data_IF_422137198280
#
_entry.id   IF_422137198280
#
_cell.length_a   1.000
_cell.length_b   1.000
_cell.length_c   1.000
_cell.angle_alpha   90.00
_cell.angle_beta   90.00
_cell.angle_gamma   90.00
#
_symmetry.space_group_name_H-M   'P 1'
#
loop_
_entity.id
_entity.type
_entity.pdbx_description
1 polymer ?
#
# COMPACT_ATOMS: atom_id res chain seq x y z
N UNK A 1 -19.53 3.43 33.49
CA UNK A 1 -17.17 3.25 32.79
C UNK A 1 -17.64 5.03 32.49
N UNK A 2 -16.73 5.62 33.36
CA UNK A 2 -16.61 7.08 32.64
C UNK A 2 -15.11 6.63 31.77
N UNK A 3 -15.06 6.84 30.62
CA UNK A 3 -14.01 6.92 29.95
C UNK A 3 -12.84 7.52 30.64
N UNK A 4 -11.64 7.04 30.87
CA UNK A 4 -10.69 8.16 31.42
C UNK A 4 -9.98 8.80 30.14
N UNK A 5 -10.71 10.56 29.82
CA UNK A 5 -10.20 11.42 28.81
C UNK A 5 -8.78 11.40 29.97
N UNK A 6 -7.44 10.89 29.19
CA UNK A 6 -6.17 11.02 28.83
C UNK A 6 -6.09 12.43 28.50
N UNK A 7 -6.01 13.49 29.62
CA UNK A 7 -5.23 14.32 28.96
C UNK A 7 -4.35 15.01 28.67
N UNK A 8 -4.03 15.68 27.27
CA UNK A 8 -2.81 15.72 26.30
C UNK A 8 -2.16 16.39 27.18
N UNK A 9 -0.52 16.31 26.86
CA UNK A 9 0.30 16.43 27.63
C UNK A 9 0.48 18.00 27.41
N UNK A 10 0.73 19.50 28.06
CA UNK A 10 1.03 20.14 28.24
C UNK A 10 2.19 20.94 27.48
N UNK A 11 3.66 20.07 27.46
CA UNK A 11 4.11 20.24 27.13
C UNK A 11 4.43 20.22 25.13
N UNK A 12 4.63 21.20 24.17
CA UNK A 12 4.73 20.19 22.94
C UNK A 12 5.88 19.10 22.95
N UNK A 13 6.89 19.43 23.10
CA UNK A 13 7.88 18.29 23.54
C UNK A 13 7.20 16.93 23.23
N UNK A 14 6.54 16.65 24.39
CA UNK A 14 6.06 15.88 24.90
C UNK A 14 4.39 15.07 24.14
N UNK A 15 4.11 16.36 23.48
CA UNK A 15 2.95 15.95 22.66
C UNK A 15 4.03 15.56 21.13
N UNK A 16 4.65 15.80 20.39
CA UNK A 16 5.09 15.36 19.51
C UNK A 16 5.73 13.85 19.57
N UNK A 17 6.48 13.56 21.01
CA UNK A 17 7.04 12.13 21.15
C UNK A 17 6.05 11.44 21.14
N UNK A 18 4.51 11.57 22.12
CA UNK A 18 3.58 10.83 21.72
C UNK A 18 2.98 10.90 20.67
N UNK A 19 2.75 11.74 19.34
CA UNK A 19 2.46 11.43 17.98
C UNK A 19 3.60 10.99 17.47
N UNK A 20 4.59 11.18 16.91
CA UNK A 20 5.27 9.86 16.77
C UNK A 20 5.54 8.82 17.30
N UNK A 21 5.30 8.31 18.92
CA UNK A 21 4.53 7.00 19.14
C UNK A 21 3.71 6.75 18.84
N UNK A 22 2.94 6.99 18.86
CA UNK A 22 0.96 6.38 18.37
C UNK A 22 1.41 6.53 16.74
N UNK A 23 2.45 7.05 15.95
CA UNK A 23 2.22 6.92 14.25
C UNK A 23 3.28 5.66 14.08
N UNK A 24 4.04 5.11 14.91
CA UNK A 24 5.11 4.05 14.76
C UNK A 24 4.66 2.70 14.51
N UNK A 25 4.47 2.45 13.00
CA UNK A 25 4.80 0.89 12.48
C UNK A 25 5.56 0.14 12.88
N UNK A 26 5.66 -0.94 13.78
CA UNK A 26 6.33 -2.20 14.24
C UNK A 26 5.84 -3.61 12.94
N UNK A 27 7.27 -4.18 12.85
CA UNK A 27 7.24 -5.53 12.10
C UNK A 27 6.32 -6.57 12.95
N UNK A 28 5.47 -6.90 12.39
CA UNK A 28 4.81 -7.67 12.58
C UNK A 28 4.58 -9.49 12.19
N UNK A 29 4.42 -10.08 12.85
CA UNK A 29 5.10 -12.19 12.14
C UNK A 29 3.94 -12.00 11.14
N UNK A 30 2.63 -11.84 10.71
CA UNK A 30 1.71 -11.77 9.73
C UNK A 30 2.03 -10.66 8.72
N UNK A 31 3.02 -10.20 8.94
CA UNK A 31 3.50 -8.92 7.79
C UNK A 31 4.74 -9.17 7.34
N UNK A 32 4.96 -10.71 7.59
CA UNK A 32 6.19 -11.42 6.90
C UNK A 32 5.69 -12.38 5.50
N UNK A 33 5.79 -12.25 4.48
CA UNK A 33 6.04 -13.31 3.13
C UNK A 33 7.03 -13.47 2.94
N UNK A 34 7.94 -14.61 3.52
CA UNK A 34 9.30 -14.81 3.39
C UNK A 34 10.14 -13.91 4.28
N UNK A 35 10.96 -13.46 3.54
CA UNK A 35 11.88 -12.72 3.87
C UNK A 35 11.39 -10.97 3.93
N UNK A 36 10.32 -10.80 3.34
CA UNK A 36 9.93 -9.30 3.04
C UNK A 36 8.66 -9.41 4.04
N UNK A 37 9.15 -8.26 4.58
CA UNK A 37 8.06 -7.73 5.58
C UNK A 37 7.18 -6.67 4.99
N UNK A 38 5.86 -6.76 5.05
CA UNK A 38 5.01 -6.14 3.85
C UNK A 38 4.22 -5.40 5.10
N UNK A 39 4.28 -3.86 4.68
CA UNK A 39 3.04 -2.87 5.96
C UNK A 39 2.06 -2.20 4.93
N UNK A 40 1.35 -2.22 5.74
CA UNK A 40 -0.04 -1.38 5.17
C UNK A 40 0.69 0.53 5.18
N UNK A 41 0.35 0.38 3.94
CA UNK A 41 0.29 1.93 3.57
C UNK A 41 -0.57 2.86 4.07
N UNK A 42 -0.37 4.27 4.99
CA UNK A 42 -0.84 4.79 5.79
C UNK A 42 -0.25 6.44 5.70
N UNK A 43 -1.18 7.16 5.37
CA UNK A 43 -0.52 8.75 4.91
C UNK A 43 0.09 9.13 6.61
N UNK A 44 1.29 9.45 6.99
CA UNK A 44 1.97 9.84 8.10
C UNK A 44 2.14 8.78 9.25
N UNK A 45 2.26 6.98 8.42
CA UNK A 45 2.79 6.45 9.64
C UNK A 45 4.87 6.45 9.31
N UNK A 46 5.22 5.82 10.61
CA UNK A 46 6.71 6.22 10.85
C UNK A 46 7.17 4.60 10.85
N UNK A 47 7.42 3.99 9.40
CA UNK A 47 7.73 2.55 9.29
C UNK A 47 8.96 2.19 10.02
N UNK A 48 9.00 1.51 10.91
CA UNK A 48 10.45 0.86 12.06
C UNK A 48 10.96 -0.68 10.91
N UNK A 49 12.49 0.24 10.46
CA UNK A 49 13.34 -0.90 9.53
C UNK A 49 14.66 -1.14 10.39
N UNK A 50 14.96 -2.16 10.61
CA UNK A 50 15.65 -2.91 11.39
C UNK A 50 17.07 -3.49 10.28
N UNK A 51 18.39 -2.66 10.59
CA UNK A 51 19.76 -2.92 10.03
C UNK A 51 20.27 -3.30 10.69
N UNK A 52 21.12 -3.90 9.83
CA UNK A 52 22.75 -4.35 10.37
C UNK A 52 23.96 -4.24 9.36
N UNK A 53 25.32 -3.91 9.83
CA UNK A 53 26.44 -3.41 9.79
C UNK A 53 26.88 -4.98 8.64
N UNK A 54 27.29 -5.05 7.67
CA UNK A 54 27.74 -5.71 6.89
C UNK A 54 26.08 -6.49 5.86
N UNK A 55 24.82 -5.88 5.96
CA UNK A 55 24.24 -6.44 5.56
C UNK A 55 23.27 -5.55 4.33
N UNK A 56 22.57 -5.27 3.52
CA UNK A 56 22.10 -4.42 2.69
C UNK A 56 20.49 -4.49 2.85
N UNK A 57 19.31 -3.87 3.25
CA UNK A 57 17.94 -3.92 3.76
C UNK A 57 17.38 -3.76 1.98
N UNK A 58 17.10 -3.96 1.50
CA UNK A 58 15.99 -3.46 0.35
C UNK A 58 14.63 -2.68 0.81
N UNK A 59 14.30 -1.57 0.15
CA UNK A 59 13.19 -0.99 0.82
C UNK A 59 12.18 -0.73 -0.72
N UNK A 60 11.81 -1.45 -1.04
CA UNK A 60 11.08 -1.84 -2.29
C UNK A 60 9.40 -0.83 -2.44
N UNK A 61 9.71 -0.17 -2.93
CA UNK A 61 8.10 0.66 -3.72
C UNK A 61 7.25 -0.13 -4.09
N UNK A 62 6.08 1.04 -4.33
CA UNK A 62 5.20 -0.19 -5.54
C UNK A 62 5.61 0.08 -7.16
N UNK A 63 5.17 -1.32 -7.62
CA UNK A 63 5.66 -1.19 -9.25
C UNK A 63 5.06 -0.02 -9.92
N UNK A 64 5.92 0.37 -10.73
CA UNK A 64 5.28 1.70 -11.68
C UNK A 64 5.65 3.08 -10.95
N UNK A 65 6.16 3.03 -9.65
CA UNK A 65 5.97 4.52 -8.45
C UNK A 65 7.45 4.98 -8.94
N UNK A 66 7.62 6.13 -9.24
CA UNK A 66 9.09 6.94 -9.59
C UNK A 66 9.23 7.56 -8.10
N UNK A 67 10.53 7.67 -8.16
CA UNK A 67 11.52 8.98 -7.32
C UNK A 67 11.33 10.10 -8.13
N UNK A 68 10.75 11.23 -7.41
CA UNK A 68 10.40 12.53 -7.62
C UNK A 68 11.15 13.46 -7.30
N UNK A 69 11.85 14.87 -7.93
CA UNK A 69 11.96 16.09 -7.72
C UNK A 69 13.71 15.93 -7.23
N UNK A 70 14.87 16.98 -6.72
CA UNK A 70 15.72 16.79 -6.73
C UNK A 70 16.07 16.32 -5.18
N UNK A 71 16.90 15.29 -5.29
CA UNK A 71 16.95 14.52 -3.80
C UNK A 71 15.89 14.12 -3.14
N UNK A 72 15.37 13.22 -4.47
CA UNK A 72 13.73 12.34 -3.53
C UNK A 72 14.71 11.19 -2.10
N UNK A 73 15.16 11.05 -2.06
CA UNK A 73 15.20 10.44 -0.98
C UNK A 73 16.66 11.16 0.13
N UNK A 74 15.13 11.04 1.34
CA UNK A 74 16.51 12.05 2.54
C UNK A 74 16.68 11.38 3.07
N UNK A 75 18.14 11.82 4.00
CA UNK A 75 18.48 10.85 5.74
C UNK A 75 19.11 11.71 6.26
N UNK A 76 18.39 11.86 7.61
CA UNK A 76 18.74 12.69 8.53
C UNK A 76 20.74 12.27 8.97
N UNK A 77 20.83 11.05 8.78
CA UNK A 77 22.21 10.78 8.88
C UNK A 77 22.71 10.11 7.52
N UNK A 78 23.35 10.86 6.60
CA UNK A 78 24.10 10.54 5.46
C UNK A 78 25.74 10.41 5.63
N UNK A 79 26.04 10.60 7.18
CA UNK A 79 27.52 9.70 7.03
C UNK A 79 27.64 8.34 7.43
N UNK A 80 26.85 8.40 8.57
CA UNK A 80 26.68 6.76 9.03
C UNK A 80 26.37 5.63 8.40
N UNK A 81 25.56 5.97 7.51
CA UNK A 81 24.69 5.16 6.57
C UNK A 81 24.32 5.07 4.95
N UNK A 82 24.83 4.14 3.98
CA UNK A 82 25.19 4.08 2.97
C UNK A 82 23.84 3.89 2.38
N UNK A 83 23.22 4.90 1.51
CA UNK A 83 22.02 4.78 0.69
C UNK A 83 22.40 4.77 -0.65
N UNK A 84 21.62 3.85 -1.47
CA UNK A 84 21.81 4.10 -2.60
C UNK A 84 20.00 3.62 -3.48
N UNK A 85 20.04 3.74 -4.69
CA UNK A 85 18.46 3.38 -5.45
C UNK A 85 19.13 2.32 -6.63
N UNK A 86 18.11 1.97 -7.03
CA UNK A 86 17.80 0.72 -8.08
C UNK A 86 16.69 0.83 -8.69
N UNK A 87 16.27 0.26 -9.76
CA UNK A 87 15.33 -0.01 -10.15
C UNK A 87 15.42 -1.73 -10.91
N UNK A 88 14.32 -2.09 -10.74
CA UNK A 88 13.88 -3.98 -11.14
C UNK A 88 13.25 -3.63 -12.14
N UNK A 89 13.10 -4.68 -13.06
CA UNK A 89 11.44 -4.80 -14.15
C UNK A 89 11.71 -3.62 -14.77
N UNK A 90 10.94 -3.71 -15.56
CA UNK A 90 10.99 -2.23 -16.74
C UNK A 90 9.48 -2.26 -17.28
N UNK A 91 9.16 -1.32 -17.70
CA UNK A 91 7.80 -0.41 -18.19
C UNK A 91 7.02 -0.32 -16.65
N UNK A 92 5.70 -0.70 -17.08
CA UNK A 92 4.86 -0.91 -15.92
C UNK A 92 5.01 -1.55 -14.53
N UNK A 93 5.95 -2.62 -14.74
CA UNK A 93 6.23 -3.49 -13.77
C UNK A 93 8.02 -2.89 -12.96
N UNK A 94 8.26 -1.80 -13.80
CA UNK A 94 9.24 -0.84 -13.36
C UNK A 94 9.26 -1.01 -11.56
N UNK A 95 10.29 -1.53 -10.67
CA UNK A 95 9.94 -0.88 -9.41
C UNK A 95 11.07 -0.25 -8.65
N UNK A 96 11.07 0.48 -7.97
CA UNK A 96 12.05 1.06 -7.37
C UNK A 96 12.93 0.48 -6.39
N UNK A 97 13.98 0.29 -5.56
CA UNK A 97 14.53 -0.13 -4.71
C UNK A 97 15.31 0.78 -3.77
N UNK A 98 15.14 1.25 -2.56
CA UNK A 98 15.92 2.26 -1.67
C UNK A 98 16.78 1.13 -0.93
N UNK A 99 18.65 1.14 -1.13
CA UNK A 99 19.41 -0.06 -0.96
C UNK A 99 19.83 0.99 0.75
N UNK A 100 19.79 0.24 1.71
CA UNK A 100 20.26 0.91 2.96
C UNK A 100 21.26 0.05 4.08
N UNK A 101 22.39 0.48 4.21
CA UNK A 101 23.18 -0.35 4.94
C UNK A 101 24.11 1.15 6.35
N UNK A 102 23.91 0.15 7.48
CA UNK A 102 24.78 0.89 8.42
C UNK A 102 25.94 0.70 8.13
N UNK A 103 26.94 1.75 8.84
CA UNK A 103 28.40 1.31 9.10
C UNK A 103 28.61 1.22 10.45
N UNK A 104 28.29 1.27 11.49
CA UNK A 104 28.34 0.27 12.66
C UNK A 104 26.60 -0.08 13.60
N UNK A 105 26.66 -0.77 14.74
CA UNK A 105 25.65 -0.80 15.45
C UNK A 105 25.12 0.21 15.92
N UNK A 106 23.91 0.41 16.75
CA UNK A 106 23.90 0.85 17.69
C UNK A 106 23.60 2.48 17.15
N UNK A 107 23.07 2.48 15.72
CA UNK A 107 22.96 4.30 15.78
C UNK A 107 21.57 3.92 14.93
N UNK A 108 20.76 5.11 14.62
CA UNK A 108 19.23 4.99 14.49
C UNK A 108 19.60 6.46 13.50
N UNK A 109 18.84 6.30 12.32
CA UNK A 109 18.57 7.43 11.52
C UNK A 109 16.62 7.36 11.26
N UNK A 110 16.39 8.54 10.41
CA UNK A 110 15.47 8.49 9.59
C UNK A 110 15.47 8.60 7.74
N UNK A 111 14.54 7.93 7.05
CA UNK A 111 14.19 8.22 5.67
C UNK A 111 13.00 9.33 5.72
N UNK A 112 12.82 10.03 4.50
CA UNK A 112 12.02 10.34 3.95
C UNK A 112 11.74 9.97 2.19
N UNK A 113 11.39 9.55 1.69
CA UNK A 113 11.13 8.64 0.43
C UNK A 113 10.49 9.86 -0.01
N UNK A 114 10.32 10.48 -1.80
CA UNK A 114 9.47 11.09 -2.21
C UNK A 114 8.99 10.75 -3.44
N UNK A 115 7.96 10.05 -3.80
CA UNK A 115 7.21 9.49 -4.78
C UNK A 115 6.49 10.03 -5.76
N UNK A 116 5.96 10.14 -7.27
CA UNK A 116 4.88 10.26 -7.92
C UNK A 116 3.41 9.95 -7.15
N UNK A 117 3.87 9.05 -6.40
CA UNK A 117 2.23 8.61 -5.95
C UNK A 117 1.66 8.79 -4.25
N UNK A 118 3.07 9.18 -3.28
CA UNK A 118 3.14 9.64 -1.86
C UNK A 118 4.32 9.75 -1.39
N UNK A 119 4.45 9.95 -0.42
CA UNK A 119 5.72 10.20 0.75
C UNK A 119 5.74 8.76 1.50
N UNK A 120 6.92 8.48 1.80
CA UNK A 120 6.94 7.44 3.37
C UNK A 120 8.21 7.83 4.16
N UNK A 121 7.88 7.64 5.44
CA UNK A 121 8.61 7.98 6.47
C UNK A 121 9.29 6.90 7.36
N UNK A 122 10.65 6.52 7.10
CA UNK A 122 11.08 4.91 7.56
C UNK A 122 12.05 5.69 8.78
N UNK A 123 11.98 4.93 9.61
CA UNK A 123 12.64 5.08 10.58
C UNK A 123 13.67 3.71 10.46
N UNK A 124 15.20 3.88 10.74
CA UNK A 124 16.20 3.02 10.57
C UNK A 124 17.12 2.99 11.85
N UNK A 125 16.59 1.82 12.12
CA UNK A 125 17.71 1.13 13.68
C UNK A 125 18.73 -0.09 13.34
N UNK A 126 19.65 0.36 13.54
CA UNK A 126 20.88 -0.17 13.18
C UNK A 126 20.93 -1.18 14.73
N UNK A 127 21.26 -2.93 14.54
CA UNK A 127 21.23 -3.89 15.27
C UNK A 127 22.68 -4.22 15.26
N UNK A 128 23.07 -5.34 16.34
CA UNK A 128 24.70 -5.67 15.91
C UNK A 128 24.35 -6.76 14.58
N UNK A 129 23.17 -7.57 14.68
CA UNK A 129 23.25 -8.73 13.83
C UNK A 129 21.51 -8.56 13.19
N UNK A 130 20.75 -8.56 13.33
CA UNK A 130 19.08 -8.43 13.45
C UNK A 130 18.89 -7.62 11.62
N UNK A 131 18.72 -7.69 10.80
CA UNK A 131 18.33 -6.84 9.48
C UNK A 131 17.14 -7.69 9.16
N UNK A 132 16.27 -6.74 8.58
CA UNK A 132 15.31 -6.95 7.40
C UNK A 132 15.90 -7.06 6.15
N UNK A 133 15.76 -8.25 5.62
CA UNK A 133 16.48 -8.91 3.88
C UNK A 133 15.80 -7.63 3.01
N UNK A 134 14.10 -7.38 3.35
CA UNK A 134 13.32 -6.69 1.89
C UNK A 134 12.18 -5.96 2.98
N UNK A 135 12.07 -4.71 2.77
CA UNK A 135 11.00 -4.49 3.41
C UNK A 135 9.89 -3.21 2.09
N UNK A 136 8.15 -3.92 2.32
CA UNK A 136 7.36 -3.57 0.91
C UNK A 136 6.17 -3.14 1.86
N UNK A 137 5.19 -2.56 1.13
CA UNK A 137 3.62 -1.92 0.99
C UNK A 137 2.64 -2.90 0.19
N UNK A 138 1.60 -2.55 1.17
CA UNK A 138 0.58 -3.20 0.42
C UNK A 138 -0.25 -2.17 0.35
N UNK A 139 -1.06 -1.77 -0.29
CA UNK A 139 -1.88 -0.27 -0.33
C UNK A 139 -3.07 -0.21 -0.83
N UNK A 140 -3.77 -1.07 0.36
CA UNK A 140 -5.42 -1.04 0.64
C UNK A 140 -6.45 -0.28 -0.01
N UNK A 141 -6.01 1.67 0.23
CA UNK A 141 -6.62 2.40 -0.48
C UNK A 141 -6.51 2.52 -2.17
N UNK A 142 -5.59 2.37 -2.69
CA UNK A 142 -5.58 2.40 -4.16
C UNK A 142 -6.20 0.89 -4.96
N UNK A 143 -6.24 -0.22 -3.84
CA UNK A 143 -7.03 -1.36 -4.50
C UNK A 143 -8.87 -0.94 -4.32
N UNK A 144 -9.48 -0.77 -3.32
CA UNK A 144 -10.38 -0.20 -3.13
C UNK A 144 -10.87 0.81 -4.15
N UNK A 145 -10.30 2.12 -4.70
CA UNK A 145 -10.21 2.70 -5.29
C UNK A 145 -10.30 2.06 -7.10
N UNK A 146 -9.33 0.97 -7.38
CA UNK A 146 -9.66 0.50 -8.28
C UNK A 146 -10.72 -0.66 -8.45
N UNK A 147 -11.14 -0.86 -7.26
CA UNK A 147 -12.04 -1.89 -7.47
C UNK A 147 -13.72 -1.06 -7.79
N UNK A 148 -13.68 0.31 -7.15
CA UNK A 148 -14.96 1.13 -7.50
C UNK A 148 -14.39 1.26 -8.53
N UNK A 149 -13.22 1.93 -8.90
CA UNK A 149 -13.86 2.15 -10.72
C UNK A 149 -14.21 1.14 -11.89
N UNK A 150 -13.43 -0.06 -11.34
CA UNK A 150 -13.93 -1.60 -12.08
C UNK A 150 -15.39 -1.39 -12.08
N UNK A 151 -16.29 -1.27 -10.69
CA UNK A 151 -17.32 -2.03 -10.59
C UNK A 151 -18.21 -0.42 -11.56
N UNK A 152 -18.17 0.75 -11.53
CA UNK A 152 -18.46 1.79 -12.29
C UNK A 152 -18.30 1.71 -13.40
N UNK A 153 -17.16 0.88 -14.17
CA UNK A 153 -17.07 0.50 -15.70
C UNK A 153 -18.23 -0.60 -15.99
N UNK A 154 -18.14 -1.21 -15.10
CA UNK A 154 -19.15 -2.25 -15.21
C UNK A 154 -20.50 -2.10 -15.27
N UNK A 155 -20.88 -1.04 -13.88
CA UNK A 155 -22.49 -0.49 -14.01
C UNK A 155 -22.59 0.16 -15.30
N UNK A 156 -21.85 1.10 -15.76
CA UNK A 156 -21.99 1.95 -17.15
C UNK A 156 -21.69 1.42 -18.70
N UNK A 157 -21.19 0.14 -18.72
CA UNK A 157 -21.28 -0.80 -19.78
C UNK A 157 -22.94 -1.43 -19.80
N UNK A 158 -23.29 -0.49 -20.70
CA UNK A 158 -24.83 -1.16 -20.94
C UNK A 158 -24.81 -2.57 -21.54
N UNK A 159 -25.94 -3.25 -21.11
CA UNK A 159 -25.86 -4.56 -21.83
C UNK A 159 -26.14 -4.39 -23.49
N UNK A 160 -24.67 -4.64 -23.91
CA UNK A 160 -25.23 -4.32 -25.26
C UNK A 160 -26.21 -6.17 -25.98
N UNK A 161 -26.92 -5.38 -25.63
CA UNK A 161 -27.90 -6.34 -26.92
C UNK A 161 -27.68 -5.67 -28.03
N UNK A 162 -27.15 -6.24 -28.52
CA UNK A 162 -26.85 -5.68 -30.35
C UNK A 162 -27.49 -6.70 -31.01
N UNK A 163 -28.87 -5.47 -31.26
CA UNK A 163 -29.85 -6.01 -32.49
C UNK A 163 -31.49 -6.62 -31.57
N UNK A 164 -31.34 -6.23 -30.61
CA UNK A 164 -33.23 -6.42 -30.10
C UNK A 164 -33.63 -5.46 -29.61
N UNK A 165 -34.26 -4.87 -30.83
CA UNK A 165 -35.31 -3.66 -30.55
C UNK A 165 -36.33 -4.30 -29.38
N UNK A 166 -36.51 -3.52 -28.17
CA UNK A 166 -37.06 -4.01 -27.21
C UNK A 166 -38.53 -3.41 -27.27
N UNK A 167 -39.10 -2.31 -28.48
CA UNK A 167 -39.95 -1.77 -28.45
C UNK A 167 -40.89 -2.32 -29.57
N UNK A 168 -39.42 -2.99 -30.08
CA UNK A 168 -40.18 -4.16 -31.51
C UNK A 168 -40.59 -4.94 -31.49
N UNK A 169 -40.52 -6.17 -30.14
CA UNK A 169 -40.81 -7.22 -29.25
C UNK A 169 -42.33 -7.40 -29.15
N UNK A 170 -42.90 -7.97 -30.22
CA UNK A 170 -44.48 -8.25 -29.42
C UNK A 170 -44.95 -9.44 -28.71
N UNK A 171 -45.12 -8.86 -27.56
CA UNK A 171 -45.19 -9.80 -26.38
C UNK A 171 -46.98 -9.88 -26.61
N UNK A 172 -47.80 -9.84 -27.63
CA UNK A 172 -49.25 -10.60 -28.09
C UNK A 172 -49.29 -11.96 -28.58
N UNK A 173 -48.81 -13.04 -27.74
CA UNK A 173 -48.78 -14.01 -28.47
C UNK A 173 -50.00 -14.92 -27.65
N UNK A 174 -51.10 -15.53 -29.22
CA UNK A 174 -51.99 -15.95 -28.03
C UNK A 174 -51.73 -17.79 -28.60
N UNK A 175 -51.76 -18.52 -27.59
CA UNK A 175 -51.61 -19.98 -28.02
C UNK A 175 -53.06 -19.84 -28.60
N UNK A 176 -53.24 -20.34 -29.72
CA UNK A 176 -54.23 -20.98 -30.29
C UNK A 176 -53.90 -22.56 -31.34
N UNK A 177 -54.76 -23.18 -30.31
CA UNK A 177 -54.25 -24.73 -30.91
C UNK A 177 -55.16 -26.01 -30.22
N UNK A 178 -55.60 -27.19 -30.75
CA UNK A 178 -56.11 -28.07 -29.94
C UNK A 178 -54.98 -28.42 -28.89
N UNK A 179 -55.70 -28.81 -27.60
CA UNK A 179 -55.78 -29.38 -26.39
C UNK A 179 -53.98 -29.89 -26.23
N UNK A 180 -53.13 -28.46 -26.09
CA UNK A 180 -51.50 -29.36 -25.63
C UNK A 180 -51.59 -30.65 -24.50
N UNK A 181 -51.08 -31.48 -24.59
CA UNK A 181 -51.00 -32.59 -23.67
C UNK A 181 -50.23 -32.15 -22.04
N UNK A 182 -49.42 -31.13 -21.97
CA UNK A 182 -49.03 -30.10 -21.31
C UNK A 182 -49.95 -28.79 -20.29
N UNK A 183 -49.31 -28.91 -19.28
CA UNK A 183 -50.16 -27.74 -18.47
C UNK A 183 -48.97 -27.00 -17.68
N UNK A 184 -48.58 -25.93 -17.93
CA UNK A 184 -47.53 -25.22 -17.49
C UNK A 184 -47.88 -25.34 -16.01
N UNK A 185 -47.04 -26.02 -14.71
CA UNK A 185 -47.42 -25.28 -13.50
C UNK A 185 -47.05 -23.91 -13.06
N UNK A 186 -47.93 -23.25 -12.32
CA UNK A 186 -47.96 -22.62 -11.87
C UNK A 186 -46.85 -22.39 -10.22
#
# INVERSE_FOLDING_TARGET
AAGATTSEPADPRRRVGAANAAARVQPTRDGYMNAIQQYPWADGALYQVYTAPGQVTDIALQEGEQLVGPGPVAAGDTVRWIIGDTVSGSGAMARVHILVKPTRPDIATNLVINTDRRTYHVELSATSATYMASVSWTYPQDALIALRGANAAAASAAPVFAGIDLAALNFRYRITGDRAPWRPRR
#
